data_IF_030304075430
#
_entry.id   IF_030304075430
#
_cell.length_a   1.000
_cell.length_b   1.000
_cell.length_c   1.000
_cell.angle_alpha   90.00
_cell.angle_beta   90.00
_cell.angle_gamma   90.00
#
_symmetry.space_group_name_H-M   'P 1'
#
loop_
_entity.id
_entity.type
_entity.pdbx_description
1 polymer ?
#
# COMPACT_ATOMS: atom_id res chain seq x y z
N UNK A 1 -7.87 5.06 13.35
CA UNK A 1 -9.45 5.48 13.71
C UNK A 1 -10.23 4.85 12.06
N UNK A 2 -9.86 5.42 11.02
CA UNK A 2 -10.62 4.87 9.96
C UNK A 2 -10.65 3.44 9.81
N UNK A 3 -9.81 2.78 9.42
CA UNK A 3 -9.63 1.41 8.63
C UNK A 3 -10.37 0.64 9.95
N UNK A 4 -10.55 1.11 11.68
CA UNK A 4 -10.97 0.06 12.37
C UNK A 4 -12.67 -0.13 11.95
N UNK A 5 -12.89 1.56 11.42
CA UNK A 5 -14.58 1.73 11.47
C UNK A 5 -14.91 0.56 9.96
N UNK A 6 -14.12 0.77 9.00
CA UNK A 6 -14.36 0.23 8.24
C UNK A 6 -14.47 -1.56 8.69
N UNK A 7 -13.39 -2.37 8.96
CA UNK A 7 -13.01 -3.47 9.71
C UNK A 7 -14.51 -3.88 10.45
N UNK A 8 -15.13 -2.60 11.36
CA UNK A 8 -16.33 -2.92 11.96
C UNK A 8 -17.25 -2.73 11.33
N UNK A 9 -17.42 -2.12 10.28
CA UNK A 9 -18.65 -2.25 9.26
C UNK A 9 -18.72 -3.62 9.09
N UNK A 10 -17.38 -3.90 8.05
CA UNK A 10 -17.60 -5.41 6.96
C UNK A 10 -18.26 -6.42 8.31
N UNK A 11 -17.54 -6.11 9.22
CA UNK A 11 -17.82 -7.57 10.28
C UNK A 11 -19.68 -7.81 10.34
N UNK A 12 -19.64 -6.15 10.96
CA UNK A 12 -21.54 -5.85 10.88
C UNK A 12 -22.44 -6.71 9.54
N UNK A 13 -21.70 -6.02 8.47
CA UNK A 13 -22.67 -6.11 7.64
C UNK A 13 -22.05 -7.86 7.04
N UNK A 14 -21.35 -8.25 7.37
CA UNK A 14 -21.11 -10.02 7.49
C UNK A 14 -22.07 -10.65 7.84
N UNK A 15 -22.14 -10.26 9.40
CA UNK A 15 -22.55 -10.84 10.58
C UNK A 15 -24.18 -11.26 10.32
N UNK A 16 -24.76 -9.63 9.86
CA UNK A 16 -26.14 -9.42 9.59
C UNK A 16 -26.76 -9.74 8.17
N UNK A 17 -25.72 -10.40 7.64
CA UNK A 17 -26.33 -11.08 6.05
C UNK A 17 -26.30 -12.63 6.64
N UNK A 18 -25.26 -12.94 7.50
CA UNK A 18 -25.62 -14.63 8.45
C UNK A 18 -26.58 -15.07 8.93
N UNK A 19 -26.67 -13.99 9.76
CA UNK A 19 -27.72 -14.31 10.63
C UNK A 19 -29.37 -14.33 9.58
N UNK A 20 -29.57 -13.23 8.86
CA UNK A 20 -30.61 -13.10 8.06
C UNK A 20 -31.17 -13.84 7.09
N UNK A 21 -29.95 -15.01 6.68
CA UNK A 21 -29.77 -15.90 5.84
C UNK A 21 -29.91 -16.92 6.79
N UNK A 22 -29.56 -17.27 8.13
CA UNK A 22 -29.63 -18.48 8.85
C UNK A 22 -31.57 -18.16 9.51
N UNK A 23 -31.84 -17.32 9.37
CA UNK A 23 -33.69 -16.57 10.00
C UNK A 23 -34.29 -17.13 8.91
N UNK A 24 -34.06 -16.70 7.48
CA UNK A 24 -34.68 -16.76 6.56
C UNK A 24 -34.80 -18.55 5.86
N UNK A 25 -33.50 -19.27 6.27
CA UNK A 25 -33.85 -20.81 6.15
C UNK A 25 -34.16 -21.17 7.39
N UNK A 26 -34.46 -21.00 8.80
CA UNK A 26 -35.44 -21.37 9.67
C UNK A 26 -36.81 -21.39 9.28
N UNK A 27 -37.27 -20.42 8.80
CA UNK A 27 -39.03 -19.85 8.37
C UNK A 27 -39.08 -20.56 7.41
N UNK A 28 -38.46 -21.18 6.34
CA UNK A 28 -39.05 -22.02 5.16
C UNK A 28 -39.15 -23.66 5.48
N UNK A 29 -38.23 -24.25 6.85
CA UNK A 29 -38.29 -25.59 6.72
C UNK A 29 -39.77 -26.16 7.26
N UNK A 30 -41.01 -25.05 7.24
CA UNK A 30 -42.43 -25.46 7.47
C UNK A 30 -42.66 -26.24 6.14
N UNK A 31 -42.40 -25.91 5.06
CA UNK A 31 -42.28 -26.15 3.56
C UNK A 31 -42.04 -28.15 3.39
N UNK A 32 -42.77 -28.85 2.33
CA UNK A 32 -42.20 -30.44 2.78
C UNK A 32 -40.91 -30.39 1.72
N UNK A 33 -39.80 -29.17 1.05
CA UNK A 33 -39.18 -29.26 0.23
C UNK A 33 -37.62 -28.82 0.33
N UNK A 34 -36.51 -29.28 0.65
CA UNK A 34 -35.78 -28.77 0.80
C UNK A 34 -34.95 -27.03 -0.16
N UNK A 35 -35.09 -25.96 0.32
CA UNK A 35 -34.85 -24.85 -0.71
C UNK A 35 -33.66 -24.57 0.38
N UNK A 36 -32.76 -24.22 -0.77
CA UNK A 36 -31.57 -23.55 -0.66
C UNK A 36 -32.05 -22.02 -0.30
N UNK A 37 -30.89 -21.56 1.01
CA UNK A 37 -31.46 -20.42 1.17
C UNK A 37 -31.51 -19.12 0.13
N UNK A 38 -32.52 -18.50 -0.37
CA UNK A 38 -32.19 -17.39 -1.47
C UNK A 38 -32.10 -15.84 -0.94
N UNK A 39 -31.52 -15.59 -1.23
CA UNK A 39 -31.10 -13.72 -0.60
C UNK A 39 -32.58 -12.90 -1.44
N UNK A 40 -32.74 -13.46 -2.11
CA UNK A 40 -33.69 -12.39 -2.86
C UNK A 40 -34.90 -13.24 -3.53
N UNK A 41 -36.00 -13.21 -4.14
CA UNK A 41 -36.96 -13.83 -4.78
C UNK A 41 -37.58 -12.58 -5.12
N UNK A 42 -37.88 -12.89 -6.77
CA UNK A 42 -38.34 -11.71 -7.53
C UNK A 42 -38.47 -11.79 -9.04
N UNK A 43 -38.14 -10.37 -9.36
CA UNK A 43 -38.05 -10.32 -10.96
C UNK A 43 -36.44 -10.33 -11.42
N UNK A 44 -36.14 -11.34 -12.31
CA UNK A 44 -34.87 -11.54 -12.95
C UNK A 44 -34.12 -9.59 -13.19
N UNK A 45 -34.74 -8.72 -13.35
CA UNK A 45 -34.33 -7.48 -13.92
C UNK A 45 -34.22 -6.81 -12.21
N UNK A 46 -34.60 -7.10 -11.32
CA UNK A 46 -34.43 -6.46 -9.46
C UNK A 46 -33.18 -7.34 -8.96
N UNK A 47 -33.31 -8.85 -9.45
CA UNK A 47 -32.23 -9.72 -8.53
C UNK A 47 -31.01 -9.14 -9.21
N UNK A 48 -30.44 -8.66 -10.54
CA UNK A 48 -29.43 -8.85 -11.55
C UNK A 48 -29.11 -7.27 -11.12
N UNK A 49 -30.07 -6.13 -10.85
CA UNK A 49 -29.52 -5.08 -10.47
C UNK A 49 -29.19 -5.32 -8.77
N UNK A 50 -29.77 -5.89 -7.79
CA UNK A 50 -29.36 -5.69 -6.40
C UNK A 50 -27.90 -6.57 -6.71
N UNK A 51 -27.60 -8.03 -7.23
CA UNK A 51 -26.48 -8.86 -7.29
C UNK A 51 -25.10 -7.23 -7.71
N UNK A 52 -25.73 -6.42 -8.61
CA UNK A 52 -24.46 -6.03 -9.16
C UNK A 52 -24.03 -5.08 -8.30
N UNK A 53 -24.88 -4.45 -7.44
CA UNK A 53 -24.45 -3.35 -5.98
C UNK A 53 -24.08 -3.72 -5.23
N UNK A 54 -24.74 -5.19 -4.31
CA UNK A 54 -23.98 -5.96 -3.51
C UNK A 54 -22.62 -5.88 -3.88
N UNK A 55 -22.72 -6.62 -5.00
CA UNK A 55 -20.77 -7.06 -5.35
C UNK A 55 -20.06 -5.59 -5.30
N UNK A 56 -20.78 -4.44 -5.97
CA UNK A 56 -20.14 -3.44 -6.20
C UNK A 56 -19.49 -2.79 -4.63
N UNK A 57 -20.58 -2.87 -3.77
CA UNK A 57 -20.13 -2.67 -2.28
C UNK A 57 -19.00 -3.43 -1.88
N UNK A 58 -19.23 -5.00 -1.72
CA UNK A 58 -18.15 -5.36 -1.47
C UNK A 58 -16.79 -5.29 -1.99
N UNK A 59 -16.80 -5.02 -3.13
CA UNK A 59 -15.26 -4.32 -3.54
C UNK A 59 -14.73 -3.33 -3.40
N UNK A 60 -15.74 -2.41 -2.93
CA UNK A 60 -15.58 -1.09 -2.32
C UNK A 60 -14.85 -1.19 -1.28
N UNK A 61 -15.42 -1.99 0.12
CA UNK A 61 -15.16 -1.82 1.14
C UNK A 61 -13.92 -3.26 1.66
N UNK A 62 -13.69 -4.18 0.31
CA UNK A 62 -12.47 -4.75 -0.09
C UNK A 62 -11.67 -4.09 -0.25
N UNK A 63 -11.15 -3.18 -1.06
CA UNK A 63 -10.37 -2.31 -1.36
C UNK A 63 -10.18 -1.41 -0.47
N UNK A 64 -11.10 -0.99 0.51
CA UNK A 64 -10.65 0.59 1.78
C UNK A 64 -10.25 -0.38 2.39
N UNK A 65 -10.42 -1.88 3.24
CA UNK A 65 -9.79 -2.60 4.24
C UNK A 65 -8.36 -2.98 3.51
N UNK A 66 -8.03 -3.30 2.23
CA UNK A 66 -6.82 -3.55 1.65
C UNK A 66 -5.91 -2.38 1.82
N UNK A 67 -6.39 -0.98 1.58
CA UNK A 67 -5.77 0.49 1.36
C UNK A 67 -5.41 0.65 3.01
N UNK A 68 -6.39 -0.16 3.62
CA UNK A 68 -6.12 0.46 5.09
C UNK A 68 -4.39 -0.13 5.77
N UNK A 69 -4.93 -1.69 5.43
CA UNK A 69 -4.17 -2.66 6.20
C UNK A 69 -2.68 -2.18 5.45
N UNK A 70 -2.32 -2.01 3.72
CA UNK A 70 -1.26 -1.30 3.05
C UNK A 70 -0.68 -0.44 4.16
N UNK A 71 -1.27 0.86 4.49
CA UNK A 71 -0.88 2.06 5.68
C UNK A 71 -0.21 1.72 6.30
N UNK A 72 -1.30 0.48 7.15
CA UNK A 72 -0.45 -0.10 8.62
C UNK A 72 0.67 -0.97 8.58
N UNK A 73 0.43 -1.63 7.44
CA UNK A 73 1.72 -2.15 7.30
C UNK A 73 3.14 -1.45 7.04
N UNK A 74 2.43 -0.40 6.34
CA UNK A 74 4.03 0.96 6.19
C UNK A 74 3.97 1.83 7.39
N UNK A 75 3.52 1.75 8.05
CA UNK A 75 4.08 2.61 9.54
C UNK A 75 4.60 1.20 10.03
N UNK A 76 4.64 0.03 9.93
CA UNK A 76 5.14 -1.38 10.93
C UNK A 76 6.65 -1.28 10.37
N UNK A 77 6.82 -0.96 9.11
CA UNK A 77 7.95 -0.99 8.31
C UNK A 77 8.54 0.37 9.00
N UNK A 78 8.20 1.58 9.51
CA UNK A 78 8.75 2.96 9.41
C UNK A 78 9.85 2.31 10.44
N UNK A 79 10.98 2.74 10.34
CA UNK A 79 12.01 1.99 11.66
C UNK A 79 12.34 3.88 12.54
N UNK A 80 11.77 3.18 14.05
CA UNK A 80 12.39 4.31 14.77
C UNK A 80 13.50 4.87 15.18
N UNK A 81 14.02 6.12 15.22
CA UNK A 81 15.18 7.02 15.05
C UNK A 81 16.37 5.58 16.41
N UNK A 82 16.19 5.20 17.35
CA UNK A 82 16.70 4.71 18.31
C UNK A 82 17.64 3.35 17.31
N UNK A 83 16.17 2.64 16.69
CA UNK A 83 16.63 1.61 15.60
C UNK A 83 17.70 2.37 14.34
N UNK A 84 17.16 3.02 13.70
CA UNK A 84 18.36 3.90 12.58
C UNK A 84 19.65 3.80 13.43
N UNK A 85 19.59 4.59 14.52
CA UNK A 85 20.67 4.69 15.34
C UNK A 85 21.59 3.59 15.07
N UNK A 86 20.94 2.54 15.85
CA UNK A 86 21.45 1.29 16.11
C UNK A 86 22.17 0.83 14.66
N UNK A 87 21.72 1.09 13.60
CA UNK A 87 21.81 0.28 12.27
C UNK A 87 22.89 1.19 11.79
N UNK A 88 23.32 2.30 11.70
CA UNK A 88 24.15 3.09 11.36
C UNK A 88 25.74 2.71 12.25
N UNK A 89 25.24 2.32 13.77
CA UNK A 89 26.78 1.71 14.33
C UNK A 89 27.15 0.86 13.81
N UNK A 90 26.51 0.01 12.83
CA UNK A 90 27.17 -0.93 12.16
C UNK A 90 27.46 -0.81 10.40
N UNK A 91 27.71 0.58 10.33
CA UNK A 91 27.75 0.91 8.72
C UNK A 91 27.12 0.31 7.73
N UNK A 92 25.60 0.28 8.24
CA UNK A 92 24.21 0.20 7.29
C UNK A 92 23.59 1.41 7.58
N UNK A 93 22.39 0.68 6.55
CA UNK A 93 21.50 1.64 6.38
C UNK A 93 20.24 1.27 6.20
N UNK A 94 18.95 1.63 6.71
CA UNK A 94 17.23 1.25 6.38
C UNK A 94 17.03 2.81 5.68
N UNK A 95 15.81 1.86 5.01
CA UNK A 95 14.87 3.14 4.05
C UNK A 95 14.16 3.40 5.17
N UNK A 96 13.49 4.66 4.74
CA UNK A 96 12.70 5.58 5.59
C UNK A 96 11.57 6.29 4.87
N UNK A 97 10.25 6.14 5.17
CA UNK A 97 9.26 7.03 4.10
C UNK A 97 8.67 5.92 3.27
N UNK A 98 9.02 4.77 2.96
CA UNK A 98 8.70 3.98 1.93
C UNK A 98 8.41 2.69 2.36
N UNK A 99 7.63 2.03 1.11
CA UNK A 99 7.58 0.54 1.18
C UNK A 99 8.74 -0.64 1.24
N UNK A 100 9.52 -0.87 1.94
CA UNK A 100 10.44 -1.86 1.91
C UNK A 100 10.29 -2.82 3.01
N UNK A 101 10.53 -4.14 1.83
CA UNK A 101 10.75 -5.37 3.49
C UNK A 101 12.02 -5.48 3.81
N UNK A 102 13.08 -4.92 3.59
CA UNK A 102 14.50 -5.42 4.02
C UNK A 102 14.26 -4.42 5.21
N UNK A 103 13.46 -3.57 5.60
CA UNK A 103 13.35 -2.88 6.96
C UNK A 103 13.22 -4.05 8.31
N UNK A 104 12.16 -4.73 7.94
CA UNK A 104 11.53 -5.88 8.74
C UNK A 104 13.04 -6.69 9.37
N UNK A 105 14.17 -6.41 8.90
CA UNK A 105 15.25 -7.45 9.70
C UNK A 105 15.42 -6.46 10.67
N UNK A 106 15.66 -4.83 10.75
CA UNK A 106 16.28 -4.14 11.86
C UNK A 106 15.08 -3.57 12.78
N UNK A 107 13.74 -3.91 12.50
CA UNK A 107 12.65 -3.50 13.30
C UNK A 107 12.46 -4.39 14.78
N UNK A 108 11.86 -3.67 15.81
CA UNK A 108 11.76 -4.67 16.48
C UNK A 108 10.31 -5.85 16.63
N UNK A 109 11.07 -6.91 17.55
CA UNK A 109 10.00 -8.14 17.28
C UNK A 109 8.51 -7.50 17.27
N UNK A 110 7.61 -7.12 17.98
CA UNK A 110 6.87 -6.59 18.09
C UNK A 110 5.67 -6.23 16.81
N UNK A 111 6.92 -4.87 16.29
CA UNK A 111 6.19 -4.70 15.05
C UNK A 111 6.58 -5.44 13.87
N UNK A 112 7.92 -6.59 14.00
CA UNK A 112 7.88 -7.39 13.07
C UNK A 112 6.54 -8.41 13.02
N UNK A 113 5.84 -9.38 14.45
CA UNK A 113 5.31 -9.87 14.42
C UNK A 113 3.75 -9.39 13.58
N UNK A 114 3.63 -7.85 14.30
CA UNK A 114 2.19 -7.18 14.10
C UNK A 114 2.13 -7.30 12.45
N UNK A 115 3.62 -6.94 11.59
CA UNK A 115 3.28 -7.06 10.30
C UNK A 115 3.31 -8.50 9.86
N UNK A 116 3.72 -9.22 10.61
CA UNK A 116 3.68 -10.44 9.94
C UNK A 116 2.23 -11.10 10.12
N UNK A 117 1.19 -10.80 10.86
CA UNK A 117 0.06 -11.49 11.04
C UNK A 117 -0.54 -10.06 10.59
N UNK A 118 -0.49 -9.24 10.38
CA UNK A 118 -1.39 -7.92 8.99
C UNK A 118 -1.21 -8.44 7.50
N UNK A 119 0.12 -9.20 7.28
CA UNK A 119 0.57 -9.34 5.67
C UNK A 119 -0.27 -10.88 5.60
N UNK A 120 -0.25 -12.02 6.41
CA UNK A 120 -0.47 -13.07 7.04
C UNK A 120 -1.87 -12.95 7.03
N UNK A 121 -2.68 -11.84 7.31
CA UNK A 121 -4.38 -11.78 7.25
C UNK A 121 -4.82 -11.70 6.11
N UNK A 122 -3.88 -10.24 5.59
CA UNK A 122 -4.62 -9.10 4.16
C UNK A 122 -4.59 -10.40 2.87
N UNK A 123 -3.43 -11.18 2.92
CA UNK A 123 -2.81 -11.76 1.50
C UNK A 123 -3.82 -13.12 2.08
N UNK A 124 -3.73 -13.62 3.06
CA UNK A 124 -4.59 -14.86 3.06
C UNK A 124 -5.55 -15.11 4.52
N UNK A 125 -6.49 -13.62 3.92
CA UNK A 125 -8.13 -13.81 3.72
C UNK A 125 -8.69 -13.68 2.62
N UNK A 126 -7.46 -13.09 1.58
CA UNK A 126 -7.80 -13.57 0.24
C UNK A 126 -7.53 -15.02 0.40
N UNK A 127 -6.22 -15.76 0.55
CA UNK A 127 -5.62 -17.08 0.54
C UNK A 127 -6.12 -18.47 1.77
N UNK A 128 -6.93 -17.57 2.83
CA UNK A 128 -7.23 -18.92 3.81
C UNK A 128 -8.74 -18.63 3.78
N UNK A 129 -9.89 -17.75 3.56
CA UNK A 129 -11.18 -17.73 3.45
C UNK A 129 -10.76 -19.00 2.04
N UNK A 130 -10.22 -18.71 1.06
CA UNK A 130 -9.75 -19.79 0.22
C UNK A 130 -9.31 -21.53 0.30
N UNK A 131 -8.54 -21.04 2.07
CA UNK A 131 -7.58 -22.84 2.20
C UNK A 131 -8.62 -23.53 3.44
N UNK A 132 -9.40 -22.99 3.69
CA UNK A 132 -10.28 -23.48 5.31
C UNK A 132 -11.46 -24.15 4.66
N UNK A 133 -11.72 -24.74 3.45
CA UNK A 133 -12.52 -25.85 2.71
C UNK A 133 -11.43 -26.95 1.88
N UNK A 134 -11.32 -28.15 1.90
CA UNK A 134 -10.45 -28.90 1.06
C UNK A 134 -11.01 -29.18 0.01
N UNK A 135 -10.39 -28.88 -1.05
CA UNK A 135 -9.83 -29.61 -2.57
C UNK A 135 -10.78 -29.66 -3.61
N UNK A 136 -10.44 -29.86 -4.82
CA UNK A 136 -10.27 -30.27 -6.44
C UNK A 136 -11.21 -29.01 -6.69
N UNK A 137 -12.24 -29.22 -7.81
CA UNK A 137 -11.63 -30.14 -9.31
C UNK A 137 -12.90 -29.72 -10.50
N UNK A 138 -12.63 -28.61 -11.72
CA UNK A 138 -13.85 -28.37 -12.20
C UNK A 138 -14.19 -29.11 -13.30
N UNK A 139 -15.63 -28.51 -13.94
CA UNK A 139 -16.54 -28.59 -14.96
C UNK A 139 -15.12 -29.33 -15.79
N UNK A 140 -15.96 -30.69 -16.92
CA UNK A 140 -14.86 -31.68 -17.39
C UNK A 140 -14.64 -30.91 -18.76
N UNK A 141 -15.25 -29.83 -19.44
CA UNK A 141 -15.83 -28.75 -20.39
C UNK A 141 -14.19 -27.89 -20.77
N UNK A 142 -14.27 -27.56 -19.99
CA UNK A 142 -12.92 -26.28 -20.12
C UNK A 142 -11.62 -27.19 -19.43
N UNK A 143 -11.56 -28.46 -18.75
CA UNK A 143 -10.18 -29.10 -18.34
C UNK A 143 -10.14 -29.85 -20.39
N UNK A 144 -10.94 -30.54 -20.52
CA UNK A 144 -11.04 -31.06 -21.77
C UNK A 144 -10.19 -30.56 -22.88
N UNK A 145 -9.63 -29.19 -22.67
CA UNK A 145 -9.31 -28.74 -23.93
C UNK A 145 -7.04 -28.43 -23.13
N UNK A 146 -7.43 -28.72 -22.25
CA UNK A 146 -5.98 -28.65 -21.31
C UNK A 146 -5.77 -30.18 -21.47
N UNK A 147 -6.08 -31.40 -21.74
CA UNK A 147 -5.54 -32.56 -21.38
C UNK A 147 -5.62 -33.37 -20.40
N UNK A 148 -6.25 -33.21 -19.13
CA UNK A 148 -6.38 -33.03 -17.59
C UNK A 148 -7.89 -33.99 -17.73
N UNK A 149 -8.15 -35.85 -18.36
CA UNK A 149 -8.92 -35.92 -18.68
C UNK A 149 -9.37 -37.07 -17.13
N UNK A 150 -10.80 -36.80 -17.08
CA UNK A 150 -11.35 -37.84 -16.26
C UNK A 150 -12.76 -38.52 -16.58
N UNK A 151 -12.87 -39.90 -16.55
CA UNK A 151 -14.03 -40.37 -17.68
C UNK A 151 -14.96 -40.18 -16.99
N UNK A 152 -16.18 -40.52 -17.24
CA UNK A 152 -17.45 -40.98 -17.32
C UNK A 152 -18.02 -42.45 -16.47
N UNK A 153 -18.34 -43.50 -15.78
CA UNK A 153 -18.93 -44.39 -15.52
C UNK A 153 -19.92 -44.47 -14.58
N UNK A 154 -20.90 -45.33 -14.72
CA UNK A 154 -21.93 -45.34 -14.58
C UNK A 154 -22.44 -45.83 -12.81
N UNK A 155 -23.45 -45.46 -12.39
CA UNK A 155 -24.47 -46.00 -11.21
C UNK A 155 -24.26 -47.50 -10.72
N UNK A 156 -23.70 -46.92 -9.11
CA UNK A 156 -24.01 -47.53 -8.07
C UNK A 156 -23.39 -47.43 -6.51
N UNK A 157 -22.85 -45.90 -6.71
CA UNK A 157 -21.95 -45.41 -5.73
C UNK A 157 -22.31 -43.77 -5.39
N UNK A 158 -23.65 -43.60 -5.66
CA UNK A 158 -24.26 -41.93 -6.42
C UNK A 158 -23.88 -40.61 -5.83
N UNK A 159 -24.36 -41.03 -4.34
CA UNK A 159 -24.84 -39.81 -3.98
C UNK A 159 -23.57 -38.88 -3.07
N UNK A 160 -22.60 -39.21 -2.58
CA UNK A 160 -21.68 -38.81 -1.89
C UNK A 160 -20.46 -38.54 -2.66
N UNK A 161 -21.06 -39.50 -3.95
CA UNK A 161 -19.48 -39.56 -4.62
C UNK A 161 -19.63 -38.33 -5.66
N UNK A 162 -21.21 -37.95 -6.21
CA UNK A 162 -21.74 -36.80 -6.71
C UNK A 162 -21.31 -35.39 -5.56
N UNK A 163 -21.79 -35.44 -4.73
CA UNK A 163 -21.78 -34.68 -3.64
C UNK A 163 -20.55 -33.65 -3.60
N UNK A 164 -19.52 -34.75 -3.56
CA UNK A 164 -17.90 -34.33 -3.58
C UNK A 164 -17.55 -33.85 -4.78
N UNK A 165 -18.15 -34.94 -5.73
CA UNK A 165 -17.70 -33.89 -7.14
C UNK A 165 -18.21 -32.84 -7.70
N UNK A 166 -19.59 -32.55 -6.80
CA UNK A 166 -19.90 -30.87 -7.08
C UNK A 166 -19.47 -29.88 -6.45
N UNK A 167 -18.58 -30.08 -4.87
CA UNK A 167 -18.24 -29.53 -4.31
C UNK A 167 -16.66 -29.26 -4.49
N UNK A 168 -16.30 -30.16 -5.69
CA UNK A 168 -14.92 -29.82 -6.16
C UNK A 168 -15.01 -28.74 -7.32
N UNK A 169 -15.98 -28.76 -8.28
CA UNK A 169 -15.93 -27.73 -9.33
C UNK A 169 -16.28 -26.50 -8.72
N UNK A 170 -17.17 -26.24 -7.92
CA UNK A 170 -17.36 -24.90 -6.53
C UNK A 170 -15.65 -24.51 -6.44
N UNK A 171 -14.77 -25.25 -5.89
CA UNK A 171 -14.09 -24.62 -5.38
C UNK A 171 -12.76 -24.25 -6.51
N UNK A 172 -12.73 -24.85 -7.68
CA UNK A 172 -11.66 -24.56 -8.68
C UNK A 172 -12.54 -23.13 -9.44
N UNK A 173 -13.52 -22.89 -10.05
CA UNK A 173 -13.89 -21.90 -10.46
C UNK A 173 -13.98 -20.78 -9.06
N UNK A 174 -14.45 -20.92 -8.33
CA UNK A 174 -13.78 -19.91 -7.03
C UNK A 174 -12.43 -19.41 -6.91
N UNK A 175 -11.87 -20.39 -6.82
CA UNK A 175 -10.28 -20.31 -6.89
C UNK A 175 -9.46 -19.49 -8.30
N UNK A 176 -10.35 -20.06 -9.58
CA UNK A 176 -9.98 -19.63 -10.66
C UNK A 176 -10.43 -17.94 -10.54
N UNK A 177 -11.34 -17.77 -10.37
CA UNK A 177 -11.93 -16.07 -10.54
C UNK A 177 -11.53 -14.80 -9.75
N UNK A 178 -10.76 -15.49 -7.95
CA UNK A 178 -10.19 -14.89 -7.39
C UNK A 178 -9.00 -14.66 -7.48
N UNK A 179 -7.95 -15.90 -8.20
CA UNK A 179 -6.73 -15.64 -8.66
C UNK A 179 -6.30 -13.95 -9.50
N UNK A 180 -7.72 -13.87 -10.04
CA UNK A 180 -7.16 -12.33 -10.89
C UNK A 180 -7.35 -11.49 -9.75
N UNK A 181 -8.43 -11.25 -8.84
CA UNK A 181 -8.39 -10.87 -7.87
C UNK A 181 -7.58 -10.00 -6.93
N UNK A 182 -6.72 -11.31 -6.58
CA UNK A 182 -5.90 -11.70 -5.53
C UNK A 182 -4.37 -10.59 -7.23
N UNK A 183 -4.57 -10.65 -8.17
CA UNK A 183 -3.14 -9.90 -9.22
C UNK A 183 -3.76 -8.43 -9.08
N UNK A 184 -4.93 -8.08 -9.00
CA UNK A 184 -4.93 -6.73 -8.88
C UNK A 184 -4.63 -6.33 -7.51
N UNK A 185 -5.06 -6.66 -6.87
CA UNK A 185 -4.49 -6.68 -5.32
C UNK A 185 -3.37 -6.33 -4.98
N UNK A 186 -2.17 -7.11 -5.59
CA UNK A 186 -0.97 -7.32 -5.79
C UNK A 186 -0.63 -5.61 -6.67
N UNK A 187 -1.10 -5.90 -7.55
CA UNK A 187 -1.12 -4.98 -8.70
C UNK A 187 -1.13 -3.41 -7.82
N UNK A 188 -2.20 -3.37 -7.11
CA UNK A 188 -2.47 -2.07 -5.94
C UNK A 188 -1.19 -1.70 -5.29
N UNK A 189 -0.66 -3.18 -4.41
CA UNK A 189 0.35 -2.65 -3.24
C UNK A 189 1.29 -2.14 -3.71
N UNK A 190 1.90 -2.88 -5.15
CA UNK A 190 3.01 -2.38 -5.91
C UNK A 190 2.53 -1.01 -6.89
N UNK A 191 1.90 -1.08 -7.06
CA UNK A 191 1.48 0.80 -7.63
C UNK A 191 1.80 1.64 -6.39
N UNK A 192 1.11 1.56 -5.38
CA UNK A 192 1.27 2.23 -4.58
C UNK A 192 2.39 2.72 -3.89
N UNK A 193 3.04 1.51 -3.60
CA UNK A 193 4.47 1.82 -3.07
C UNK A 193 5.24 2.15 -4.17
N UNK A 194 5.25 2.19 -5.45
CA UNK A 194 5.94 2.83 -6.36
C UNK A 194 5.73 4.38 -6.79
N UNK A 195 4.38 4.47 -6.58
CA UNK A 195 4.36 5.90 -6.72
C UNK A 195 4.33 6.71 -5.29
N UNK A 196 4.83 5.95 -4.22
CA UNK A 196 4.75 6.18 -3.00
C UNK A 196 6.55 7.13 -3.06
N UNK A 197 7.49 5.68 -3.72
CA UNK A 197 8.58 6.05 -4.11
C UNK A 197 8.94 7.21 -4.83
N UNK A 198 8.56 7.87 -5.78
CA UNK A 198 8.41 8.63 -7.03
C UNK A 198 7.89 10.18 -6.18
N UNK A 199 6.81 9.79 -5.02
CA UNK A 199 6.54 10.83 -4.57
C UNK A 199 7.68 11.38 -3.63
N UNK A 200 8.03 10.75 -2.73
CA UNK A 200 9.17 11.04 -1.81
C UNK A 200 10.48 11.35 -2.32
N UNK A 201 10.85 11.19 -3.74
CA UNK A 201 11.95 11.64 -4.35
C UNK A 201 11.51 13.14 -4.62
N UNK A 202 10.78 13.25 -5.51
CA UNK A 202 9.82 14.45 -5.93
C UNK A 202 10.10 15.52 -5.31
N UNK A 203 9.79 14.82 -3.59
CA UNK A 203 9.84 15.75 -2.72
C UNK A 203 11.05 16.30 -2.29
N UNK A 204 12.22 15.11 -2.11
CA UNK A 204 13.53 15.48 -1.55
C UNK A 204 14.18 16.29 -2.21
N UNK A 205 14.22 16.05 -4.20
CA UNK A 205 15.02 16.77 -5.22
C UNK A 205 14.58 17.75 -5.22
N UNK A 206 12.87 18.45 -4.92
CA UNK A 206 12.31 19.73 -4.80
C UNK A 206 12.65 20.96 -3.09
N UNK A 207 13.49 20.15 -2.48
CA UNK A 207 14.19 20.50 -1.42
C UNK A 207 15.57 21.38 -2.20
N UNK A 208 15.95 21.00 -3.13
CA UNK A 208 16.83 21.74 -3.94
C UNK A 208 16.93 22.86 -4.02
N UNK A 209 16.13 23.32 -4.86
CA UNK A 209 14.87 24.19 -5.72
C UNK A 209 14.50 24.90 -5.34
N UNK A 210 13.69 24.54 -4.09
CA UNK A 210 12.71 26.13 -3.25
C UNK A 210 13.00 25.43 -1.49
N UNK A 211 13.25 26.84 -0.71
CA UNK A 211 12.99 26.26 0.68
C UNK A 211 11.36 25.65 0.81
N UNK A 212 11.61 24.98 1.61
CA UNK A 212 10.02 24.02 2.52
C UNK A 212 10.00 23.74 3.83
N UNK A 213 8.94 23.88 4.39
CA UNK A 213 8.83 23.68 5.77
C UNK A 213 9.17 21.76 5.99
N UNK A 214 9.26 21.65 7.02
CA UNK A 214 9.50 19.67 6.80
C UNK A 214 7.93 19.33 7.41
N UNK A 215 7.86 18.14 6.97
CA UNK A 215 6.39 17.39 7.20
C UNK A 215 6.35 16.50 8.60
N UNK A 216 6.18 16.59 9.59
CA UNK A 216 6.09 16.00 10.49
C UNK A 216 4.33 15.45 11.66
N UNK A 217 4.22 14.71 12.16
CA UNK A 217 3.21 14.01 12.80
C UNK A 217 2.15 14.98 13.25
N UNK A 218 3.13 15.49 14.35
CA UNK A 218 2.62 16.98 15.47
C UNK A 218 3.47 18.00 14.83
N UNK A 219 3.15 19.00 14.33
CA UNK A 219 3.68 19.82 13.72
C UNK A 219 3.68 21.14 14.90
N UNK A 220 4.81 21.83 15.13
CA UNK A 220 5.51 23.09 15.53
C UNK A 220 5.63 24.30 15.03
N UNK A 221 5.42 25.21 15.18
CA UNK A 221 5.69 26.83 14.35
C UNK A 221 5.24 26.25 13.62
N UNK A 222 6.15 26.83 11.81
CA UNK A 222 5.88 26.75 10.63
C UNK A 222 6.59 25.27 9.97
N UNK A 223 6.18 24.32 10.61
CA UNK A 223 6.27 23.34 10.42
C UNK A 223 5.05 22.40 9.61
N UNK A 224 4.51 21.38 8.29
CA UNK A 224 3.53 20.55 7.95
C UNK A 224 3.01 19.56 8.88
N UNK A 225 1.91 19.19 8.77
CA UNK A 225 1.45 18.25 9.33
C UNK A 225 1.43 17.20 8.24
N UNK A 226 2.02 15.79 8.38
CA UNK A 226 2.01 14.89 7.54
C UNK A 226 0.50 14.43 6.56
N UNK A 227 0.54 13.72 5.57
CA UNK A 227 -1.15 12.97 4.95
C UNK A 227 -1.47 12.10 5.92
N UNK A 228 -2.29 11.93 6.04
CA UNK A 228 -2.82 10.72 6.95
C UNK A 228 -2.88 9.61 6.07
N UNK A 229 -3.17 9.90 4.58
CA UNK A 229 -2.49 8.58 3.94
C UNK A 229 -0.69 9.07 3.30
N UNK A 230 -0.49 7.77 2.88
CA UNK A 230 0.89 7.57 2.75
C UNK A 230 1.29 9.02 1.16
N UNK A 231 0.49 8.68 0.55
CA UNK A 231 0.13 9.45 -0.84
C UNK A 231 -0.56 10.89 -0.35
N UNK A 232 -0.90 11.65 -0.96
CA UNK A 232 -1.43 13.24 -1.25
C UNK A 232 -3.33 12.51 -1.69
N UNK A 233 -3.97 13.04 -1.54
CA UNK A 233 -5.45 12.83 -1.89
C UNK A 233 -5.53 12.52 -3.42
N UNK A 234 -4.73 13.83 -3.90
CA UNK A 234 -4.71 13.83 -5.44
C UNK A 234 -4.43 12.61 -5.81
N UNK A 235 -3.62 11.82 -5.27
CA UNK A 235 -3.56 10.71 -6.35
C UNK A 235 -3.60 9.19 -5.30
N UNK A 236 -3.79 9.33 -4.44
CA UNK A 236 -4.32 8.32 -3.06
C UNK A 236 -5.90 7.80 -4.02
N UNK A 237 -6.58 9.04 -4.29
CA UNK A 237 -8.21 8.45 -4.50
C UNK A 237 -8.58 8.15 -5.95
N UNK A 238 -7.75 8.57 -6.75
CA UNK A 238 -7.76 8.30 -7.81
C UNK A 238 -7.04 7.08 -8.65
N UNK A 239 -6.03 6.49 -7.83
CA UNK A 239 -5.31 5.15 -7.63
C UNK A 239 -6.21 4.53 -6.80
N UNK A 240 -7.38 4.09 -5.82
CA UNK A 240 -7.68 3.56 -5.15
C UNK A 240 -9.03 3.49 -5.84
N UNK A 241 -10.05 4.63 -6.45
CA UNK A 241 -10.33 4.35 -7.18
C UNK A 241 -10.60 3.51 -8.42
N UNK A 242 -9.84 3.54 -9.23
CA UNK A 242 -9.51 3.00 -10.33
C UNK A 242 -9.34 1.36 -10.27
N UNK A 243 -8.54 1.04 -9.27
CA UNK A 243 -8.55 -0.41 -8.25
C UNK A 243 -10.04 -0.86 -7.95
N UNK A 244 -10.53 -0.26 -7.43
CA UNK A 244 -11.99 -0.32 -6.85
C UNK A 244 -13.15 -0.79 -8.18
N UNK A 245 -12.84 -0.03 -9.26
CA UNK A 245 -13.70 -0.51 -10.86
C UNK A 245 -12.77 -1.48 -10.82
N UNK A 246 -11.66 -1.94 -11.19
CA UNK A 246 -11.23 -2.70 -11.59
C UNK A 246 -11.27 -4.40 -10.69
N UNK A 247 -11.90 -4.07 -9.65
CA UNK A 247 -11.91 -5.47 -8.71
C UNK A 247 -13.73 -5.51 -9.17
N UNK A 248 -13.88 -4.37 -9.13
CA UNK A 248 -15.62 -4.65 -9.81
C UNK A 248 -16.08 -5.02 -10.80
N UNK A 249 -15.39 -4.32 -11.72
CA UNK A 249 -15.73 -4.65 -13.62
C UNK A 249 -15.27 -6.23 -13.65
N UNK A 250 -13.79 -6.80 -12.82
CA UNK A 250 -13.53 -8.22 -13.06
C UNK A 250 -14.32 -9.35 -12.45
N UNK A 251 -15.50 -8.99 -10.94
CA UNK A 251 -16.23 -9.51 -10.91
C UNK A 251 -17.54 -9.52 -11.20
N UNK A 252 -18.05 -8.30 -12.28
CA UNK A 252 -19.08 -8.42 -13.39
C UNK A 252 -18.80 -9.30 -14.88
N UNK A 253 -17.67 -9.53 -14.49
CA UNK A 253 -17.04 -10.29 -15.89
C UNK A 253 -16.36 -11.88 -15.80
N UNK A 254 -16.13 -12.21 -14.59
CA UNK A 254 -16.07 -13.55 -14.45
C UNK A 254 -16.52 -13.96 -12.66
N UNK A 255 -17.91 -14.77 -13.14
CA UNK A 255 -18.72 -15.18 -12.29
C UNK A 255 -19.26 -16.31 -11.92
N UNK A 256 -19.34 -17.21 -11.04
CA UNK A 256 -20.08 -18.78 -10.44
C UNK A 256 -21.33 -18.33 -11.03
N UNK A 257 -21.63 -19.63 -11.84
CA UNK A 257 -23.13 -19.86 -12.49
C UNK A 257 -23.67 -20.88 -12.37
N UNK A 258 -25.00 -20.87 -11.04
CA UNK A 258 -25.14 -22.46 -11.08
C UNK A 258 -26.83 -22.74 -12.37
N UNK A 259 -26.91 -24.02 -12.94
CA UNK A 259 -27.72 -24.13 -13.36
C UNK A 259 -28.29 -25.30 -13.59
N UNK A 260 -29.99 -25.34 -12.70
CA UNK A 260 -30.49 -26.22 -12.39
C UNK A 260 -31.62 -26.45 -13.87
N UNK A 261 -31.06 -27.90 -14.43
CA UNK A 261 -31.90 -28.20 -15.47
C UNK A 261 -33.14 -29.41 -14.64
N UNK A 262 -34.34 -29.62 -15.04
CA UNK A 262 -35.42 -29.44 -14.15
C UNK A 262 -36.51 -30.56 -15.40
N UNK A 263 -36.49 -31.76 -14.90
CA UNK A 263 -37.60 -32.48 -16.23
C UNK A 263 -39.05 -32.77 -15.31
N UNK A 264 -39.71 -33.50 -15.96
CA UNK A 264 -40.89 -33.14 -15.75
C UNK A 264 -41.20 -34.75 -14.39
N UNK A 265 -40.63 -35.05 -14.16
CA UNK A 265 -40.61 -35.85 -12.83
C UNK A 265 -39.30 -35.26 -11.40
N UNK A 266 -39.34 -34.06 -11.83
CA UNK A 266 -37.70 -33.49 -10.82
C UNK A 266 -36.69 -32.95 -11.04
N UNK A 267 -35.94 -32.51 -10.25
CA UNK A 267 -34.56 -31.62 -10.20
C UNK A 267 -33.55 -32.76 -11.46
N UNK A 268 -33.13 -32.94 -12.38
CA UNK A 268 -32.73 -33.84 -12.80
C UNK A 268 -31.05 -33.91 -13.12
N UNK A 269 -30.41 -32.62 -12.89
CA UNK A 269 -29.20 -32.11 -12.57
C UNK A 269 -28.90 -30.91 -12.26
N UNK A 270 -28.12 -30.35 -11.47
CA UNK A 270 -27.31 -28.97 -11.66
C UNK A 270 -26.05 -29.06 -12.09
N UNK A 271 -25.74 -28.15 -13.20
CA UNK A 271 -24.62 -27.94 -13.58
C UNK A 271 -23.55 -26.90 -13.10
N UNK A 272 -22.24 -26.64 -13.05
CA UNK A 272 -21.78 -25.61 -12.47
C UNK A 272 -20.57 -24.90 -13.13
N UNK A 273 -21.08 -23.97 -13.68
CA UNK A 273 -19.77 -22.93 -14.64
C UNK A 273 -19.61 -21.40 -14.14
N UNK A 274 -18.50 -21.34 -14.71
CA UNK A 274 -17.66 -20.13 -14.89
C UNK A 274 -18.14 -18.97 -16.00
N UNK A 275 -19.40 -18.14 -15.41
CA UNK A 275 -19.92 -17.17 -16.46
C UNK A 275 -19.45 -16.42 -17.05
N UNK A 276 -18.92 -16.02 -18.28
CA UNK A 276 -18.11 -14.52 -18.42
C UNK A 276 -18.53 -13.90 -19.36
N UNK A 277 -18.70 -12.28 -19.02
CA UNK A 277 -19.88 -11.33 -19.44
C UNK A 277 -18.53 -10.71 -20.36
N UNK A 278 -18.26 -10.91 -21.78
CA UNK A 278 -17.43 -9.99 -22.67
C UNK A 278 -17.50 -8.70 -22.48
N UNK A 279 -19.09 -7.68 -21.86
CA UNK A 279 -18.43 -5.83 -21.94
C UNK A 279 -17.69 -5.45 -20.79
N UNK A 280 -17.92 -6.51 -19.37
CA UNK A 280 -17.38 -6.09 -18.24
C UNK A 280 -15.27 -6.59 -18.32
N UNK A 281 -14.99 -7.74 -19.11
CA UNK A 281 -14.28 -8.00 -19.17
C UNK A 281 -13.48 -6.86 -20.63
N UNK A 282 -13.70 -7.02 -21.19
CA UNK A 282 -13.11 -6.03 -22.05
C UNK A 282 -12.63 -4.53 -21.68
N UNK A 283 -13.79 -3.67 -20.82
CA UNK A 283 -13.32 -2.90 -19.69
C UNK A 283 -12.37 -2.62 -18.45
N UNK A 284 -12.27 -3.89 -18.07
CA UNK A 284 -11.28 -4.49 -17.35
C UNK A 284 -9.86 -4.55 -17.93
N UNK A 285 -9.52 -5.38 -19.43
CA UNK A 285 -8.44 -5.33 -19.94
C UNK A 285 -8.06 -4.12 -20.45
N UNK A 286 -9.29 -2.78 -20.74
CA UNK A 286 -8.62 -1.62 -21.06
C UNK A 286 -8.30 -0.99 -19.89
N UNK A 287 -8.82 -0.95 -18.69
CA UNK A 287 -8.22 -0.20 -17.65
C UNK A 287 -7.08 -0.82 -17.05
N UNK A 288 -7.05 -1.98 -17.27
CA UNK A 288 -5.44 -2.78 -17.06
C UNK A 288 -4.27 -2.38 -17.86
N UNK A 289 -4.55 -2.24 -18.72
CA UNK A 289 -3.85 -1.84 -20.39
C UNK A 289 -3.46 -0.50 -20.18
N UNK A 290 -4.55 0.37 -19.75
CA UNK A 290 -3.99 1.94 -19.83
C UNK A 290 -3.37 2.07 -18.63
N UNK A 291 -3.72 1.37 -17.44
CA UNK A 291 -2.81 1.74 -15.82
C UNK A 291 -1.33 1.24 -16.36
N UNK A 292 -0.82 0.25 -16.95
CA UNK A 292 0.48 -0.67 -17.52
C UNK A 292 1.08 0.48 -17.92
N UNK A 293 0.23 1.15 -19.23
CA UNK A 293 1.07 2.25 -20.11
C UNK A 293 1.59 3.44 -19.09
N UNK A 294 0.21 3.60 -18.27
CA UNK A 294 0.94 4.98 -17.86
C UNK A 294 1.65 4.84 -16.89
N UNK A 295 1.99 3.46 -15.73
CA UNK A 295 3.00 2.78 -15.28
C UNK A 295 4.25 3.07 -15.72
N UNK A 296 4.29 2.15 -17.28
CA UNK A 296 5.55 1.97 -17.72
C UNK A 296 6.27 3.71 -18.42
N UNK A 297 5.23 4.55 -18.28
CA UNK A 297 5.33 5.94 -18.38
C UNK A 297 6.04 6.72 -17.96
N UNK A 298 5.74 6.50 -16.45
CA UNK A 298 6.35 6.96 -15.46
C UNK A 298 7.78 6.18 -14.71
N UNK A 299 7.85 4.72 -14.75
CA UNK A 299 8.82 4.31 -15.30
C UNK A 299 9.77 4.86 -16.04
N UNK A 300 9.57 5.05 -16.89
CA UNK A 300 10.97 5.52 -18.24
C UNK A 300 11.27 7.33 -17.77
N UNK A 301 10.74 7.68 -16.69
CA UNK A 301 11.07 9.27 -16.46
C UNK A 301 12.18 9.22 -15.60
N UNK A 302 13.48 9.53 -16.13
CA UNK A 302 14.54 10.08 -15.74
C UNK A 302 14.51 11.63 -15.00
N UNK A 303 14.00 11.52 -13.88
CA UNK A 303 14.37 12.69 -12.55
C UNK A 303 16.07 13.35 -12.80
N UNK A 304 16.39 14.59 -13.12
CA UNK A 304 17.50 15.35 -13.32
C UNK A 304 17.09 15.44 -11.56
N UNK A 305 17.75 15.65 -11.00
CA UNK A 305 17.79 16.46 -9.55
C UNK A 305 18.87 17.15 -9.22
N UNK A 306 19.00 18.08 -8.36
CA UNK A 306 20.04 18.63 -7.71
C UNK A 306 20.47 18.14 -6.37
N UNK A 307 19.52 17.24 -5.55
CA UNK A 307 19.95 16.30 -4.61
C UNK A 307 20.56 15.22 -4.93
N UNK A 308 21.49 14.66 -4.21
CA UNK A 308 21.78 13.47 -4.08
C UNK A 308 20.51 12.65 -4.16
N UNK A 309 20.64 11.18 -5.12
CA UNK A 309 19.31 10.79 -5.28
C UNK A 309 19.25 9.66 -3.98
N UNK A 310 17.94 9.41 -3.55
CA UNK A 310 17.74 8.35 -2.59
C UNK A 310 17.12 8.80 -1.41
N UNK A 311 15.86 9.77 -1.44
CA UNK A 311 15.71 10.95 -0.04
C UNK A 311 14.85 9.71 0.89
N UNK A 312 14.92 8.38 0.58
CA UNK A 312 14.30 7.36 1.78
C UNK A 312 15.54 6.76 2.34
N UNK A 313 16.93 6.38 1.91
CA UNK A 313 17.89 6.16 2.29
C UNK A 313 18.42 6.80 3.74
N UNK A 314 18.26 6.26 4.58
CA UNK A 314 18.84 6.84 6.08
C UNK A 314 19.88 7.30 6.18
N UNK A 315 21.02 6.92 5.59
CA UNK A 315 22.47 7.34 5.19
C UNK A 315 22.72 8.89 4.61
N UNK A 316 22.06 9.06 3.44
CA UNK A 316 21.92 10.24 2.19
C UNK A 316 21.38 11.29 3.43
N UNK A 317 19.88 10.68 4.21
CA UNK A 317 19.24 12.05 4.91
C UNK A 317 20.18 12.28 6.30
N UNK A 318 20.59 11.45 6.44
CA UNK A 318 21.96 12.25 7.78
C UNK A 318 22.53 12.44 7.32
N UNK A 319 23.90 12.24 6.22
CA UNK A 319 24.94 13.15 5.25
C UNK A 319 24.54 14.46 4.90
N UNK A 320 22.78 14.35 4.58
CA UNK A 320 22.46 16.10 4.15
C UNK A 320 21.69 16.74 5.26
N UNK A 321 22.05 16.43 6.46
CA UNK A 321 21.31 16.66 7.68
C UNK A 321 22.38 17.55 8.86
N UNK A 322 24.07 17.48 8.53
CA UNK A 322 24.83 17.90 8.84
C UNK A 322 24.49 19.73 8.78
N UNK A 323 23.65 19.94 9.63
CA UNK A 323 23.32 21.76 9.68
C UNK A 323 24.74 22.21 10.66
N UNK A 324 25.02 23.57 10.23
CA UNK A 324 25.69 24.67 11.31
C UNK A 324 25.39 24.66 13.00
N UNK A 325 26.24 24.79 13.73
CA UNK A 325 25.56 24.53 15.28
C UNK A 325 24.56 25.64 15.49
N UNK A 326 24.80 27.13 15.06
CA UNK A 326 24.01 28.08 15.21
C UNK A 326 22.49 27.86 14.82
N UNK A 327 22.20 27.22 13.78
CA UNK A 327 20.89 26.58 12.82
C UNK A 327 20.19 25.96 14.16
N UNK A 328 20.02 26.09 15.03
CA UNK A 328 19.04 25.26 16.13
C UNK A 328 17.83 24.67 15.81
N UNK A 329 17.05 25.68 15.60
CA UNK A 329 15.96 25.96 15.03
C UNK A 329 15.63 25.18 13.28
N UNK A 330 16.96 25.02 12.54
CA UNK A 330 16.39 24.42 11.26
C UNK A 330 15.19 23.62 11.11
N UNK A 331 14.71 22.95 12.01
CA UNK A 331 13.75 21.92 11.58
C UNK A 331 12.34 22.31 11.96
N UNK A 332 12.54 24.11 12.68
CA UNK A 332 11.26 24.59 13.10
C UNK A 332 10.42 25.69 11.60
N UNK A 333 12.04 25.74 10.89
CA UNK A 333 11.77 26.69 9.77
C UNK A 333 11.85 25.92 8.71
N UNK A 334 11.38 26.95 7.60
CA UNK A 334 11.34 26.48 5.85
C UNK A 334 12.94 26.21 5.52
N UNK A 335 13.61 24.57 4.90
CA UNK A 335 14.80 24.81 4.85
C UNK A 335 15.07 24.50 3.15
N UNK A 336 16.11 24.95 3.08
CA UNK A 336 16.71 24.76 1.20
C UNK A 336 17.71 23.38 1.82
N UNK A 337 18.54 22.68 0.76
CA UNK A 337 19.68 22.28 0.56
C UNK A 337 20.49 22.29 -0.45
N UNK A 338 21.99 22.79 0.06
CA UNK A 338 22.97 23.53 -1.12
C UNK A 338 23.89 24.05 -0.25
N UNK A 339 24.99 24.21 -1.01
CA UNK A 339 26.61 24.89 -0.37
C UNK A 339 26.00 26.34 0.75
N UNK A 340 26.24 26.06 1.75
CA UNK A 340 26.21 26.99 3.13
C UNK A 340 27.82 27.68 3.18
N UNK A 341 27.51 29.45 2.82
CA UNK A 341 29.30 29.67 2.37
C UNK A 341 29.69 29.63 3.86
N UNK A 342 31.15 29.75 3.91
CA UNK A 342 31.98 30.06 4.90
C UNK A 342 31.64 31.10 5.23
N UNK A 343 31.57 32.08 4.85
CA UNK A 343 31.69 33.92 5.12
C UNK A 343 29.94 34.05 6.22
N UNK A 344 29.14 33.34 5.91
CA UNK A 344 28.18 33.83 6.59
C UNK A 344 28.52 32.71 7.97
N UNK A 345 29.15 31.50 8.39
CA UNK A 345 29.75 30.73 9.05
C UNK A 345 30.62 31.09 10.35
N UNK A 346 31.43 32.54 9.09
CA UNK A 346 32.37 33.18 10.23
C UNK A 346 31.66 34.53 10.96
N UNK A 347 31.01 35.63 10.45
CA UNK A 347 30.37 35.57 10.85
C UNK A 347 29.09 35.78 11.41
N UNK A 348 28.61 34.18 11.68
CA UNK A 348 27.37 34.54 13.03
C UNK A 348 27.99 33.58 14.18
N UNK A 349 29.55 32.75 14.08
CA UNK A 349 30.57 32.42 14.97
C UNK A 349 30.88 33.74 16.01
N UNK A 350 31.62 34.82 15.09
CA UNK A 350 32.08 36.32 15.71
C UNK A 350 30.90 36.91 16.06
N UNK A 351 29.49 37.08 15.59
CA UNK A 351 28.42 37.09 16.38
C UNK A 351 28.10 36.55 18.16
N UNK A 352 28.05 35.04 17.77
CA UNK A 352 27.61 34.52 18.54
C UNK A 352 28.34 34.34 19.91
N UNK A 353 30.16 34.44 19.39
CA UNK A 353 31.16 34.64 20.67
C UNK A 353 30.87 35.75 20.96
N UNK A 354 30.61 36.82 20.79
CA UNK A 354 29.82 38.07 20.94
C UNK A 354 29.06 38.47 21.89
N UNK A 355 27.95 37.36 21.77
CA UNK A 355 26.71 37.73 22.56
C UNK A 355 27.36 36.54 23.90
N UNK A 356 28.03 35.58 23.52
CA UNK A 356 28.13 34.58 24.86
C UNK A 356 29.53 35.57 25.69
N UNK A 357 30.57 36.43 25.09
CA UNK A 357 31.15 37.22 26.18
C UNK A 357 30.30 38.78 26.54
N UNK A 358 28.81 38.59 26.38
CA UNK A 358 27.69 39.49 27.19
C UNK A 358 26.97 38.79 28.70
N UNK A 359 27.11 37.01 28.56
CA UNK A 359 26.93 36.52 29.67
C UNK A 359 27.38 36.20 30.95
N UNK A 360 28.86 36.15 30.21
CA UNK A 360 30.19 35.56 31.54
C UNK A 360 31.29 36.63 31.70
N UNK A 361 30.28 37.79 31.99
CA UNK A 361 31.28 38.73 33.33
C UNK A 361 31.77 37.86 34.20
N UNK A 362 33.07 37.15 34.17
CA UNK A 362 34.48 36.51 35.11
C UNK A 362 35.30 35.38 34.60
N UNK A 363 36.70 36.88 34.81
CA UNK A 363 37.84 35.91 34.40
C UNK A 363 38.27 35.16 33.08
N UNK A 364 40.12 35.34 33.10
CA UNK A 364 40.32 36.41 32.22
C UNK A 364 40.70 35.91 30.79
N UNK A 365 41.09 36.75 30.02
CA UNK A 365 42.03 36.58 28.57
C UNK A 365 42.91 35.69 28.47
N UNK A 366 42.79 34.79 27.76
CA UNK A 366 44.47 34.43 27.10
C UNK A 366 43.72 33.55 25.72
N UNK A 367 44.62 33.71 24.64
CA UNK A 367 44.48 32.94 23.27
C UNK A 367 43.81 33.81 22.28
N UNK A 368 44.34 34.66 21.92
CA UNK A 368 43.84 35.20 20.43
C UNK A 368 44.73 33.93 19.67
N UNK A 369 43.91 33.55 18.98
CA UNK A 369 44.19 32.38 17.51
C UNK A 369 44.10 32.74 16.55
N UNK A 370 44.33 34.15 15.92
CA UNK A 370 44.51 34.31 15.05
C UNK A 370 44.65 32.94 13.71
N UNK A 371 43.59 32.59 13.22
CA UNK A 371 43.55 31.59 12.48
C UNK A 371 44.09 31.90 11.16
N UNK A 372 45.43 31.81 10.48
CA UNK A 372 46.21 32.06 9.75
C UNK A 372 45.40 31.59 7.97
N UNK A 373 45.21 32.25 7.48
CA UNK A 373 44.57 32.45 5.84
C UNK A 373 45.36 31.79 5.24
N UNK A 374 45.50 30.29 5.29
CA UNK A 374 46.22 29.35 4.85
C UNK A 374 45.42 29.19 3.70
N UNK A 375 45.92 29.41 2.46
CA UNK A 375 44.75 29.57 1.28
C UNK A 375 44.23 28.06 0.80
N UNK A 376 44.63 27.38 1.88
CA UNK A 376 43.54 25.59 1.41
C UNK A 376 42.18 26.15 1.57
N UNK A 377 41.19 26.75 0.87
CA UNK A 377 39.61 27.23 0.72
C UNK A 377 39.18 25.26 1.69
N UNK A 378 38.49 25.90 2.60
CA UNK A 378 38.13 24.80 3.25
C UNK A 378 36.75 24.05 1.97
N UNK A 379 36.10 23.14 1.77
CA UNK A 379 35.84 22.34 0.82
C UNK A 379 34.33 23.11 1.53
N UNK A 380 33.55 23.36 0.57
CA UNK A 380 31.81 23.96 0.72
C UNK A 380 31.38 22.06 1.71
N UNK A 381 29.98 22.70 2.46
CA UNK A 381 29.70 21.96 3.17
C UNK A 381 27.67 21.74 2.65
N UNK A 382 27.49 20.86 2.15
CA UNK A 382 26.07 21.23 1.42
C UNK A 382 25.25 20.18 2.10
N UNK A 383 24.06 21.06 3.26
CA UNK A 383 23.18 20.87 3.76
C UNK A 383 21.84 21.48 3.78
N UNK A 384 21.08 20.37 5.00
CA UNK A 384 19.72 21.24 4.73
C UNK A 384 19.79 22.39 6.18
N UNK A 385 19.77 23.62 5.58
CA UNK A 385 19.46 24.88 6.57
C UNK A 385 18.39 25.94 6.26
N UNK A 386 17.91 26.86 7.22
CA UNK A 386 17.32 28.12 7.23
C UNK A 386 18.08 29.15 7.09
N UNK A 387 19.37 29.34 6.82
CA UNK A 387 20.02 30.02 6.35
C UNK A 387 20.12 29.92 4.87
N UNK A 388 20.88 31.29 4.15
CA UNK A 388 21.07 31.04 2.34
C UNK A 388 22.09 29.81 2.15
N UNK A 389 21.84 29.41 0.55
CA UNK A 389 21.95 28.16 0.21
C UNK A 389 22.48 28.49 -1.02
N UNK A 390 23.43 28.01 -1.94
CA UNK A 390 23.68 28.61 -3.00
C UNK A 390 23.43 26.90 -3.71
N UNK A 391 23.37 27.16 -5.11
CA UNK A 391 23.60 25.54 -5.74
C UNK A 391 25.15 24.84 -5.68
N UNK A 392 25.73 24.08 -5.35
CA UNK A 392 26.78 23.30 -5.35
C UNK A 392 27.03 23.31 -6.93
N UNK A 393 27.90 23.39 -7.47
CA UNK A 393 28.96 23.45 -8.59
C UNK A 393 29.58 22.19 -8.77
N UNK A 394 29.13 21.73 -10.19
CA UNK A 394 29.58 20.39 -10.58
C UNK A 394 30.89 20.29 -10.66
N UNK A 395 31.73 19.10 -10.30
CA UNK A 395 32.82 19.23 -10.16
C UNK A 395 33.75 19.47 -9.10
N UNK A 396 33.33 19.98 -7.67
CA UNK A 396 33.78 20.70 -6.93
C UNK A 396 33.29 19.56 -5.58
N UNK A 397 34.34 19.33 -4.58
CA UNK A 397 34.38 18.82 -3.31
C UNK A 397 33.74 19.36 -2.65
N UNK A 398 32.97 18.62 -1.95
CA UNK A 398 32.12 19.20 -0.92
C UNK A 398 32.19 17.90 0.08
N UNK A 399 32.49 18.83 1.68
CA UNK A 399 32.21 17.33 3.05
C UNK A 399 30.50 17.50 3.79
#
# INVERSE_FOLDING_TARGET
>A
FCGCVVVALTLLLNLSATVYVHLSSVQETGSKQPLHPRLFLGSCTTALKLNTYVHFLINVLSTLILSSSNLFMQHLLSPTRAEVDKVHKQQLWVAIGIYNWGNLRFISCRNRVLWTVLAFSSLPLHLLYILEMEFGAADQNAFLQLGLSIVQESRSMQDLKRKSSMMRGFLAIVLFANTWQLLISLQYICTNALLTCFYVESEWQGYGTKRKSLRVSSPLGKQRSTYFLSLPWRYALPLTATFTILHWTLSQSMFLTVIAVNNSGGLASELLFLGTSPKPLMLTVAIGGLLLLVFAGICLRICKGVLPQGGSCSAIISAACHRPEEDRDAALKPVQWGEVHAVELKALISTAHAARQLDEHKIPATADYAVEDTGFQRPGHCCFTSYNVTHPNEGRQYC
#
